data_IF_594815352803
#
_entry.id   IF_594815352803
#
_cell.length_a   1.000
_cell.length_b   1.000
_cell.length_c   1.000
_cell.angle_alpha   90.00
_cell.angle_beta   90.00
_cell.angle_gamma   90.00
#
_symmetry.space_group_name_H-M   'P 1'
#
loop_
_entity.id
_entity.type
_entity.pdbx_description
1 polymer ?
#
# COMPACT_ATOMS: atom_id res chain seq x y z
N UNK A 1 -2.78 73.58 -20.72
CA UNK A 1 -3.75 73.05 -20.25
C UNK A 1 -3.95 71.28 -20.62
N UNK A 2 -3.09 70.88 -20.55
CA UNK A 2 -3.03 69.03 -21.40
C UNK A 2 -2.75 68.02 -20.23
N UNK A 3 -3.12 67.86 -19.04
CA UNK A 3 -3.17 67.19 -18.23
C UNK A 3 -4.47 66.32 -17.48
N UNK A 4 -5.46 66.74 -17.82
CA UNK A 4 -6.65 66.82 -16.98
C UNK A 4 -7.51 65.32 -18.63
N UNK A 5 -7.12 65.03 -19.49
CA UNK A 5 -7.34 64.02 -20.32
C UNK A 5 -6.91 62.85 -19.65
N UNK A 6 -5.81 62.77 -19.69
CA UNK A 6 -4.46 61.46 -19.15
C UNK A 6 -5.31 60.83 -17.88
N UNK A 7 -5.50 61.37 -16.78
CA UNK A 7 -5.97 61.23 -15.44
C UNK A 7 -7.12 60.37 -15.43
N UNK A 8 -8.63 61.40 -16.85
CA UNK A 8 -9.53 60.43 -16.74
C UNK A 8 -9.81 59.41 -17.43
N UNK A 9 -8.79 59.38 -18.30
CA UNK A 9 -8.72 58.26 -19.54
C UNK A 9 -8.15 56.47 -18.60
N UNK A 10 -6.96 56.74 -17.38
CA UNK A 10 -6.64 55.81 -16.38
C UNK A 10 -7.65 55.84 -15.37
N UNK A 11 -8.08 56.36 -14.72
CA UNK A 11 -9.39 56.21 -14.05
C UNK A 11 -10.48 55.11 -14.73
N UNK A 12 -10.79 55.20 -15.84
CA UNK A 12 -11.71 54.16 -16.64
C UNK A 12 -11.49 53.37 -16.87
N UNK A 13 -10.22 52.93 -17.34
CA UNK A 13 -9.11 51.61 -17.09
C UNK A 13 -9.23 50.74 -16.36
N UNK A 14 -8.67 51.74 -15.05
CA UNK A 14 -8.46 51.03 -13.56
C UNK A 14 -10.09 50.55 -13.38
N UNK A 15 -11.32 51.57 -13.37
CA UNK A 15 -12.74 51.05 -13.08
C UNK A 15 -12.98 49.85 -13.65
N UNK A 16 -12.55 49.57 -14.84
CA UNK A 16 -12.93 48.43 -15.85
C UNK A 16 -12.31 46.78 -15.41
N UNK A 17 -11.19 47.16 -15.20
CA UNK A 17 -10.28 45.92 -14.45
C UNK A 17 -10.50 45.68 -13.13
N UNK A 18 -11.08 46.66 -12.41
CA UNK A 18 -11.51 45.70 -10.92
C UNK A 18 -12.90 45.57 -11.13
N UNK A 19 -14.13 46.11 -12.15
CA UNK A 19 -14.92 45.15 -12.15
C UNK A 19 -14.93 43.91 -12.76
N UNK A 20 -14.30 44.04 -14.00
CA UNK A 20 -13.56 42.49 -14.37
C UNK A 20 -13.10 41.31 -13.68
N UNK A 21 -12.43 41.55 -12.43
CA UNK A 21 -12.08 41.09 -11.33
C UNK A 21 -12.73 40.51 -10.50
N UNK A 22 -13.71 41.53 -9.80
CA UNK A 22 -14.85 41.24 -8.89
C UNK A 22 -16.04 40.30 -10.02
N UNK A 23 -16.36 40.42 -11.09
CA UNK A 23 -17.00 39.16 -11.68
C UNK A 23 -16.18 37.80 -12.17
N UNK A 24 -15.15 37.83 -12.31
CA UNK A 24 -14.28 36.66 -12.33
C UNK A 24 -14.46 35.44 -11.03
N UNK A 25 -14.49 36.14 -9.84
CA UNK A 25 -14.37 36.53 -8.90
C UNK A 25 -15.81 35.32 -8.23
N UNK A 26 -16.52 36.34 -8.63
CA UNK A 26 -17.86 35.70 -8.52
C UNK A 26 -18.44 34.31 -8.79
N UNK A 27 -17.93 34.17 -9.97
CA UNK A 27 -17.93 33.55 -11.00
C UNK A 27 -17.56 31.98 -10.03
N UNK A 28 -16.30 32.64 -9.89
CA UNK A 28 -15.52 31.19 -8.90
C UNK A 28 -16.11 30.88 -8.07
N UNK A 29 -16.55 31.48 -7.15
CA UNK A 29 -17.52 31.02 -5.88
C UNK A 29 -19.05 30.30 -6.22
N UNK A 30 -19.08 30.76 -7.04
CA UNK A 30 -20.75 30.53 -7.82
C UNK A 30 -20.32 28.86 -8.23
N UNK A 31 -18.69 28.66 -8.58
CA UNK A 31 -18.68 26.98 -9.40
C UNK A 31 -18.27 26.28 -8.07
N UNK A 32 -17.56 27.04 -7.52
CA UNK A 32 -17.59 26.73 -5.96
C UNK A 32 -18.32 25.85 -5.30
N UNK A 33 -19.80 27.22 -4.88
CA UNK A 33 -20.81 27.03 -4.34
C UNK A 33 -21.82 25.59 -4.57
N UNK A 34 -21.68 26.00 -6.08
CA UNK A 34 -22.76 24.57 -6.76
C UNK A 34 -21.42 23.18 -7.30
N UNK A 35 -20.77 23.16 -6.22
CA UNK A 35 -19.98 21.48 -6.86
C UNK A 35 -20.57 21.03 -5.56
N UNK A 36 -21.22 20.09 -5.88
CA UNK A 36 -22.23 19.39 -4.71
C UNK A 36 -21.07 18.22 -4.19
N UNK A 37 -20.80 18.21 -3.03
CA UNK A 37 -19.90 17.20 -2.61
C UNK A 37 -20.23 15.70 -3.44
N UNK A 38 -19.19 15.64 -3.98
CA UNK A 38 -19.01 14.11 -4.28
C UNK A 38 -19.47 13.12 -3.14
N UNK A 39 -21.01 13.39 -3.17
CA UNK A 39 -21.24 11.89 -1.87
C UNK A 39 -20.50 10.37 -2.70
N UNK A 40 -20.10 10.35 -1.62
CA UNK A 40 -18.73 8.91 -1.84
C UNK A 40 -19.90 7.22 -1.62
N UNK A 41 -20.82 7.46 -2.49
CA UNK A 41 -21.58 6.11 -2.21
C UNK A 41 -21.28 5.30 -2.46
N UNK A 42 -20.28 4.59 -1.46
CA UNK A 42 -20.06 3.23 -0.82
C UNK A 42 -20.96 2.78 -0.26
N UNK A 43 -21.67 1.80 -1.38
CA UNK A 43 -22.76 0.93 -0.77
C UNK A 43 -22.52 -0.01 0.01
N UNK A 44 -22.63 -0.26 1.43
CA UNK A 44 -22.63 -1.14 1.84
C UNK A 44 -23.17 -2.13 1.27
N UNK A 45 -22.38 -3.75 1.18
CA UNK A 45 -23.22 -4.52 0.35
C UNK A 45 -23.85 -5.61 1.57
N UNK A 46 -24.81 -6.00 1.81
CA UNK A 46 -25.70 -6.93 2.52
C UNK A 46 -25.34 -8.57 2.54
N UNK A 47 -24.15 -8.37 2.86
CA UNK A 47 -23.01 -9.90 3.53
C UNK A 47 -23.99 -10.70 4.26
N UNK A 48 -24.87 -11.32 3.95
CA UNK A 48 -25.30 -12.54 5.03
C UNK A 48 -23.93 -13.31 5.19
N UNK A 49 -23.51 -13.30 6.49
CA UNK A 49 -22.61 -13.71 7.09
C UNK A 49 -23.00 -15.30 7.17
N UNK A 50 -23.21 -16.21 6.43
CA UNK A 50 -22.76 -17.46 6.99
C UNK A 50 -21.70 -17.74 7.72
N UNK A 51 -21.27 -18.07 9.23
CA UNK A 51 -20.61 -18.11 9.71
C UNK A 51 -19.82 -19.52 9.14
N UNK A 52 -18.85 -19.32 8.20
CA UNK A 52 -17.91 -20.37 7.89
C UNK A 52 -16.66 -20.32 8.68
N UNK A 53 -16.72 -21.97 8.70
CA UNK A 53 -15.89 -22.56 9.71
C UNK A 53 -14.59 -22.11 9.16
N UNK A 54 -13.66 -21.52 10.32
CA UNK A 54 -12.53 -20.84 9.76
C UNK A 54 -11.77 -21.94 9.01
N UNK A 55 -11.36 -21.92 7.52
CA UNK A 55 -10.67 -22.87 7.05
C UNK A 55 -9.20 -22.88 7.29
N UNK A 56 -8.36 -23.71 7.55
CA UNK A 56 -7.17 -23.62 8.13
C UNK A 56 -6.15 -23.05 6.99
N UNK A 57 -5.41 -22.32 7.56
CA UNK A 57 -4.71 -20.92 6.44
C UNK A 57 -3.65 -21.84 6.32
N UNK A 58 -3.00 -21.89 4.73
CA UNK A 58 -2.21 -22.80 4.11
C UNK A 58 -0.98 -21.75 3.95
N UNK A 59 -0.38 -21.72 4.90
CA UNK A 59 1.02 -20.76 4.36
C UNK A 59 2.59 -21.30 3.83
N UNK A 60 2.14 -22.95 2.96
CA UNK A 60 3.84 -23.40 2.82
C UNK A 60 3.84 -22.75 1.16
N UNK A 61 2.89 -21.68 0.88
CA UNK A 61 2.86 -20.88 -0.52
C UNK A 61 3.59 -19.94 -0.30
N UNK A 62 3.60 -19.11 -1.42
CA UNK A 62 3.82 -18.07 -1.89
C UNK A 62 2.79 -16.98 -1.30
N UNK A 63 2.97 -15.92 -0.21
CA UNK A 63 2.12 -14.91 0.03
C UNK A 63 1.71 -14.51 -0.94
N UNK A 64 0.17 -13.95 -1.44
CA UNK A 64 -0.44 -13.44 -2.29
C UNK A 64 -0.32 -11.58 -2.13
N UNK A 65 0.50 -10.80 -2.69
CA UNK A 65 0.72 -9.57 -2.69
C UNK A 65 1.36 -9.05 -3.79
N UNK A 66 0.75 -7.65 -4.30
CA UNK A 66 1.42 -7.53 -5.54
C UNK A 66 3.01 -7.07 -5.60
N UNK A 67 3.71 -6.94 -4.55
CA UNK A 67 4.92 -6.52 -4.86
C UNK A 67 5.94 -8.39 -5.20
N UNK A 68 5.06 -9.33 -5.22
CA UNK A 68 5.83 -10.38 -6.25
C UNK A 68 5.65 -10.09 -7.70
N UNK A 69 5.05 -9.44 -7.68
CA UNK A 69 4.79 -8.81 -9.35
C UNK A 69 5.85 -7.33 -9.72
N UNK A 70 5.58 -5.86 -8.11
CA UNK A 70 5.66 -4.90 -8.50
C UNK A 70 5.87 -4.57 -6.92
N UNK A 71 6.92 -4.84 -6.30
CA UNK A 71 7.79 -4.32 -4.97
C UNK A 71 6.37 -3.20 -4.25
N UNK A 72 6.21 -4.41 -3.08
CA UNK A 72 5.70 -3.58 -1.75
C UNK A 72 4.46 -2.56 -2.25
N UNK A 73 3.21 -3.59 -2.63
CA UNK A 73 2.19 -2.99 -2.97
C UNK A 73 1.11 -2.16 -1.55
N UNK A 74 0.39 -1.11 -1.96
CA UNK A 74 -0.97 -0.95 -1.44
C UNK A 74 -1.91 -1.67 -1.64
N UNK A 75 -1.74 -3.03 -2.13
CA UNK A 75 -2.89 -3.38 -2.32
C UNK A 75 -2.79 -5.29 -2.57
N UNK A 76 -3.53 -6.20 -1.87
CA UNK A 76 -3.27 -7.15 -2.20
C UNK A 76 -4.92 -8.04 -2.90
N UNK A 77 -4.11 -9.35 -2.69
CA UNK A 77 -5.86 -10.12 -3.53
C UNK A 77 -5.67 -11.33 -2.25
N UNK A 78 -6.98 -10.93 -1.86
CA UNK A 78 -8.22 -11.91 -0.56
C UNK A 78 -8.85 -13.12 -0.62
N UNK A 79 -8.27 -14.07 -0.69
CA UNK A 79 -9.09 -15.08 -1.50
C UNK A 79 -10.73 -15.07 -0.73
N UNK A 80 -11.82 -15.72 -1.57
CA UNK A 80 -13.04 -15.16 -1.54
C UNK A 80 -13.61 -13.83 -1.10
N UNK A 81 -12.74 -12.78 -1.35
CA UNK A 81 -13.15 -11.40 -1.15
C UNK A 81 -12.94 -10.77 -2.32
N UNK A 82 -11.63 -10.74 -2.49
CA UNK A 82 -11.37 -9.22 -3.80
C UNK A 82 -10.13 -8.69 -3.43
N UNK A 83 -9.84 -7.79 -4.12
CA UNK A 83 -8.77 -6.91 -4.59
C UNK A 83 -8.83 -5.93 -3.36
N UNK A 84 -7.95 -6.26 -2.48
CA UNK A 84 -8.13 -5.41 -0.93
C UNK A 84 -7.01 -4.13 -1.68
N UNK A 85 -6.93 -2.73 -0.96
CA UNK A 85 -6.04 -1.61 -1.50
C UNK A 85 -6.13 -0.87 -0.22
N UNK A 86 -5.30 0.10 -0.17
CA UNK A 86 -5.23 1.19 0.85
C UNK A 86 -5.25 2.60 0.25
N UNK A 87 -6.51 3.07 0.00
CA UNK A 87 -6.80 4.37 -0.86
C UNK A 87 -6.52 5.09 -0.02
N UNK A 88 -5.26 5.91 0.20
CA UNK A 88 -5.20 7.35 0.64
C UNK A 88 -5.39 8.79 -0.24
N UNK A 89 -6.28 9.45 0.59
CA UNK A 89 -6.53 10.78 -0.21
C UNK A 89 -5.92 11.76 1.30
N UNK A 90 -6.33 13.12 1.18
CA UNK A 90 -6.29 14.14 2.05
C UNK A 90 -7.09 14.02 3.35
N UNK A 91 -8.26 12.79 3.52
CA UNK A 91 -8.83 12.78 4.50
C UNK A 91 -8.27 12.04 5.51
N UNK A 92 -7.32 10.93 4.79
CA UNK A 92 -6.51 10.09 5.65
C UNK A 92 -6.43 8.47 4.75
N UNK A 93 -6.43 7.98 5.24
CA UNK A 93 -6.44 6.20 4.55
C UNK A 93 -7.52 5.12 5.25
N UNK A 94 -7.78 4.92 3.82
CA UNK A 94 -9.17 3.92 4.19
C UNK A 94 -9.04 2.87 3.32
N UNK A 95 -8.93 1.60 3.90
CA UNK A 95 -8.35 0.05 3.80
C UNK A 95 -10.15 -0.24 2.47
N UNK A 96 -10.12 -0.32 1.67
CA UNK A 96 -11.03 -0.79 0.61
C UNK A 96 -11.04 -1.98 -0.14
N UNK A 97 -11.71 -2.68 -0.27
CA UNK A 97 -11.87 -4.00 -1.27
C UNK A 97 -12.63 -3.84 -2.38
N UNK A 98 -12.40 -4.67 -3.61
CA UNK A 98 -12.99 -4.80 -4.95
C UNK A 98 -13.13 -5.61 -4.79
N UNK A 99 -14.94 -6.52 -4.54
CA UNK A 99 -15.54 -7.74 -3.84
C UNK A 99 -15.64 -8.37 -4.94
N UNK A 100 -14.74 -9.37 -5.59
CA UNK A 100 -15.22 -10.45 -6.50
C UNK A 100 -16.26 -10.54 -7.18
N UNK A 101 -17.14 -10.96 -5.71
CA UNK A 101 -19.08 -11.09 -6.11
C UNK A 101 -19.97 -10.60 -6.53
N UNK A 102 -19.39 -9.08 -6.16
CA UNK A 102 -20.25 -7.93 -6.07
C UNK A 102 -19.89 -6.98 -7.42
N UNK A 103 -18.75 -7.39 -7.63
CA UNK A 103 -17.96 -6.71 -8.64
C UNK A 103 -17.89 -4.77 -8.43
N UNK A 104 -18.24 -4.90 -7.06
CA UNK A 104 -18.14 -3.45 -6.40
C UNK A 104 -17.14 -3.25 -5.59
N UNK A 105 -16.72 -1.78 -5.40
CA UNK A 105 -16.00 -1.36 -4.59
C UNK A 105 -16.11 -1.10 -2.80
N UNK A 106 -15.83 -1.40 -1.63
CA UNK A 106 -16.43 -1.11 -0.57
C UNK A 106 -15.60 -1.42 0.43
N UNK A 107 -16.37 -0.97 1.83
CA UNK A 107 -14.70 -1.04 2.80
C UNK A 107 -14.85 -2.16 3.31
N UNK A 108 -13.33 -2.55 3.26
CA UNK A 108 -13.19 -4.08 3.77
C UNK A 108 -13.76 -4.31 5.00
N UNK A 109 -13.85 -3.64 6.15
CA UNK A 109 -14.78 -3.63 7.42
C UNK A 109 -15.98 -4.36 6.60
N UNK A 110 -16.92 -5.36 7.13
CA UNK A 110 -17.72 -5.94 7.24
C UNK A 110 -18.81 -6.24 8.37
N UNK A 111 -18.17 -5.44 9.14
CA UNK A 111 -19.06 -5.37 10.68
C UNK A 111 -20.23 -4.55 10.42
N UNK A 112 -21.82 -5.08 10.38
CA UNK A 112 -22.98 -4.41 10.64
C UNK A 112 -23.22 -3.27 10.34
N UNK A 113 -22.74 -2.60 12.16
CA UNK A 113 -22.64 -1.63 12.68
C UNK A 113 -21.82 -0.42 12.64
N UNK A 114 -20.74 -0.79 11.74
CA UNK A 114 -19.63 0.27 12.19
C UNK A 114 -20.13 0.99 10.91
N UNK A 115 -19.68 2.28 11.49
CA UNK A 115 -19.84 3.33 11.27
C UNK A 115 -19.07 4.24 10.28
N UNK A 116 -17.76 3.34 10.24
CA UNK A 116 -15.99 2.85 9.19
C UNK A 116 -15.64 4.16 9.43
N UNK A 117 -15.85 5.23 11.12
CA UNK A 117 -15.15 6.37 11.45
C UNK A 117 -14.22 6.46 12.19
N UNK A 118 -14.34 5.58 12.80
CA UNK A 118 -13.53 5.06 14.39
C UNK A 118 -12.43 4.42 13.92
N UNK A 119 -11.53 4.63 14.58
CA UNK A 119 -9.75 4.22 15.03
C UNK A 119 -9.73 2.95 15.50
N UNK A 120 -10.90 2.30 15.54
CA UNK A 120 -11.10 1.07 16.24
C UNK A 120 -11.29 0.15 14.93
N UNK A 121 -11.52 0.70 13.46
CA UNK A 121 -12.26 0.06 12.53
C UNK A 121 -11.05 -0.21 11.53
N UNK A 122 -10.77 -1.78 10.98
CA UNK A 122 -9.79 -2.03 10.16
C UNK A 122 -10.14 -1.27 8.69
N UNK A 123 -10.99 -0.25 8.13
CA UNK A 123 -10.83 0.36 7.33
C UNK A 123 -9.81 1.47 7.34
N UNK A 124 -10.08 1.94 8.69
CA UNK A 124 -9.38 3.72 9.13
C UNK A 124 -7.85 3.44 9.71
N UNK A 125 -7.42 2.57 9.26
CA UNK A 125 -5.77 2.11 9.44
C UNK A 125 -5.31 2.59 8.51
N UNK A 126 -3.77 2.72 8.79
CA UNK A 126 -2.70 3.07 7.99
C UNK A 126 -2.16 2.09 7.54
N UNK A 127 -2.27 1.43 6.65
CA UNK A 127 -1.35 -0.28 5.88
C UNK A 127 -0.47 0.20 4.52
N UNK A 128 0.05 -0.03 5.07
CA UNK A 128 1.92 -0.40 3.93
C UNK A 128 2.22 -1.82 3.33
N UNK A 129 2.31 -2.31 2.06
CA UNK A 129 3.10 -3.48 1.75
C UNK A 129 2.50 -4.95 2.52
N UNK A 130 1.04 -4.79 1.49
CA UNK A 130 0.28 -5.79 2.19
C UNK A 130 0.48 -7.27 1.94
N UNK A 131 0.41 -8.16 2.29
CA UNK A 131 0.96 -9.85 2.21
C UNK A 131 -0.80 -10.57 2.69
N UNK A 132 -1.03 -11.46 1.64
CA UNK A 132 -1.89 -12.25 1.72
C UNK A 132 -1.93 -13.66 1.56
N UNK A 133 -2.34 -14.57 2.50
CA UNK A 133 -2.29 -16.14 2.28
C UNK A 133 -3.78 -15.83 2.99
N UNK A 134 -4.43 -17.09 1.47
CA UNK A 134 -6.16 -17.16 1.94
C UNK A 134 -6.86 -15.97 2.17
N UNK A 135 -7.52 -16.09 3.59
CA UNK A 135 -8.29 -14.87 4.32
C UNK A 135 -7.34 -13.69 5.23
N UNK A 136 -6.28 -13.96 5.16
CA UNK A 136 -5.24 -13.39 6.34
C UNK A 136 -4.66 -12.26 5.03
N UNK A 137 -4.48 -11.20 5.90
CA UNK A 137 -3.61 -10.23 5.39
C UNK A 137 -2.31 -9.78 6.82
N UNK A 138 -1.53 -9.81 6.13
CA UNK A 138 -0.26 -9.49 6.84
C UNK A 138 0.24 -7.93 6.42
N UNK A 139 0.34 -6.39 7.20
CA UNK A 139 0.56 -5.26 6.07
C UNK A 139 1.39 -4.80 7.34
N UNK A 140 2.01 -3.67 6.87
CA UNK A 140 3.39 -2.85 7.81
C UNK A 140 2.14 -1.71 8.18
N UNK A 141 2.40 -1.09 9.88
CA UNK A 141 1.43 -0.10 10.10
C UNK A 141 2.58 0.48 11.00
N UNK A 142 1.90 1.59 12.22
CA UNK A 142 2.50 2.21 12.44
C UNK A 142 3.21 3.60 11.96
N UNK A 143 3.52 4.45 12.72
CA UNK A 143 3.08 5.98 12.30
C UNK A 143 4.91 6.28 12.30
N UNK A 144 5.67 4.95 12.06
CA UNK A 144 7.00 5.25 11.57
C UNK A 144 7.03 3.91 10.67
N UNK A 145 6.09 3.42 10.15
CA UNK A 145 6.24 1.94 9.24
C UNK A 145 6.88 0.97 9.97
N UNK A 146 7.06 0.31 12.01
CA UNK A 146 7.82 -0.20 12.21
C UNK A 146 7.49 -1.59 13.04
N UNK A 147 5.58 -1.41 12.43
CA UNK A 147 5.24 -2.74 12.82
C UNK A 147 4.50 -3.84 11.65
N UNK A 148 4.14 -4.79 12.42
CA UNK A 148 3.67 -5.66 11.23
C UNK A 148 2.47 -6.09 11.65
N UNK A 149 1.44 -6.13 10.84
CA UNK A 149 0.26 -6.02 11.54
C UNK A 149 -0.55 -7.50 10.88
N UNK A 150 -1.20 -8.71 11.98
CA UNK A 150 -2.26 -9.31 11.49
C UNK A 150 -3.50 -9.18 11.04
N UNK A 151 -4.42 -9.01 10.02
CA UNK A 151 -5.19 -8.79 9.80
C UNK A 151 -6.78 -10.45 9.41
N UNK A 152 -7.44 -10.65 9.98
CA UNK A 152 -8.32 -11.85 9.79
C UNK A 152 -9.62 -11.69 10.85
N UNK A 153 -10.95 -11.76 10.02
CA UNK A 153 -12.01 -12.12 10.19
C UNK A 153 -12.48 -10.59 10.93
N UNK A 154 -11.80 -8.83 10.42
CA UNK A 154 -12.32 -7.99 11.16
C UNK A 154 -11.29 -7.69 12.57
N UNK A 155 -10.31 -8.42 12.93
CA UNK A 155 -9.69 -8.42 13.95
C UNK A 155 -8.01 -7.77 13.67
N UNK A 156 -7.77 -7.01 14.11
CA UNK A 156 -6.57 -6.86 14.06
C UNK A 156 -5.02 -6.65 15.04
N UNK A 157 -4.63 -7.39 15.11
CA UNK A 157 -3.00 -7.77 15.73
C UNK A 157 -1.89 -7.91 15.51
N UNK A 158 -1.43 -6.75 16.23
CA UNK A 158 0.24 -6.37 16.14
C UNK A 158 1.15 -7.45 16.42
N UNK A 159 1.38 -8.31 15.19
CA UNK A 159 2.08 -9.55 15.85
C UNK A 159 4.04 -9.23 15.81
N UNK A 160 4.62 -8.26 15.46
CA UNK A 160 5.60 -7.74 15.40
C UNK A 160 6.30 -6.58 15.85
N UNK A 161 7.45 -5.94 16.39
CA UNK A 161 7.67 -4.66 16.19
C UNK A 161 9.16 -4.39 15.97
N UNK A 162 9.22 -4.06 14.92
CA UNK A 162 10.71 -4.07 14.36
C UNK A 162 10.92 -2.15 15.35
N UNK A 163 12.29 -1.97 15.40
CA UNK A 163 13.07 -1.26 16.11
C UNK A 163 13.48 -0.40 14.90
N UNK A 164 12.95 -0.28 13.63
CA UNK A 164 13.77 0.09 12.70
C UNK A 164 12.60 0.27 11.75
N UNK A 165 12.56 1.28 10.97
CA UNK A 165 11.43 1.40 10.14
C UNK A 165 11.13 0.19 9.11
N UNK A 166 10.60 -0.55 8.89
CA UNK A 166 9.89 -1.58 7.25
C UNK A 166 9.39 -0.31 6.31
N UNK A 167 10.69 -0.91 5.17
CA UNK A 167 10.63 -0.05 4.08
C UNK A 167 10.01 -1.63 2.94
N UNK A 168 9.67 -2.60 2.93
CA UNK A 168 9.11 -3.64 2.59
C UNK A 168 8.79 -5.02 2.98
N UNK A 169 7.60 -5.39 2.76
CA UNK A 169 7.07 -6.92 3.29
C UNK A 169 6.81 -8.01 2.11
N UNK A 170 7.09 -8.87 2.53
CA UNK A 170 7.01 -10.24 1.82
C UNK A 170 6.40 -11.10 2.31
N UNK A 171 5.62 -12.09 1.32
CA UNK A 171 5.38 -13.72 2.30
C UNK A 171 6.08 -14.77 1.14
N UNK A 172 6.75 -15.32 2.17
CA UNK A 172 7.19 -16.31 1.32
C UNK A 172 7.04 -17.84 2.24
N UNK A 173 6.43 -19.22 1.92
CA UNK A 173 6.36 -20.09 2.76
C UNK A 173 5.52 -19.40 4.41
N UNK A 174 6.16 -19.98 5.10
CA UNK A 174 5.92 -19.86 6.60
C UNK A 174 6.55 -18.74 7.44
N UNK A 175 7.14 -17.96 6.51
CA UNK A 175 7.81 -16.87 6.86
C UNK A 175 7.61 -15.42 5.92
N UNK A 176 7.54 -14.07 6.91
CA UNK A 176 7.10 -13.30 6.65
C UNK A 176 8.74 -12.45 6.57
N UNK A 177 9.11 -12.10 5.44
CA UNK A 177 10.34 -10.85 5.15
C UNK A 177 9.87 -9.87 4.80
N UNK A 178 10.87 -8.74 5.55
CA UNK A 178 10.68 -7.28 5.79
C UNK A 178 12.51 -7.00 5.44
N UNK A 179 12.16 -5.62 5.00
CA UNK A 179 13.58 -5.00 4.99
C UNK A 179 13.39 -3.73 5.89
N UNK A 180 14.62 -3.31 6.27
CA UNK A 180 15.37 -2.16 6.36
C UNK A 180 16.23 -1.35 6.33
N UNK A 181 17.00 -0.40 6.93
CA UNK A 181 18.22 0.38 6.02
C UNK A 181 19.22 -0.79 6.40
N UNK A 182 19.43 -1.58 7.03
CA UNK A 182 20.55 -2.49 7.58
C UNK A 182 20.21 -4.09 6.69
N UNK A 183 19.52 -3.84 6.04
CA UNK A 183 19.04 -4.96 5.14
C UNK A 183 17.63 -6.30 5.19
N UNK A 184 17.41 -7.31 4.65
CA UNK A 184 16.37 -8.22 4.95
C UNK A 184 16.62 -8.86 6.15
N UNK A 185 15.54 -9.16 6.80
CA UNK A 185 15.04 -9.74 7.98
C UNK A 185 13.76 -10.83 7.73
N UNK A 186 13.63 -12.16 8.57
CA UNK A 186 12.42 -12.51 8.65
C UNK A 186 12.13 -12.65 10.15
N UNK A 187 10.65 -13.09 10.35
CA UNK A 187 10.01 -13.62 11.32
C UNK A 187 9.01 -15.19 10.75
N UNK A 188 8.81 -16.32 11.64
CA UNK A 188 7.90 -17.17 11.14
C UNK A 188 6.75 -16.55 11.58
N UNK A 189 5.63 -17.42 10.65
CA UNK A 189 4.04 -16.76 10.82
C UNK A 189 3.86 -17.44 12.39
N UNK A 190 4.38 -18.58 12.64
CA UNK A 190 3.70 -19.33 13.80
C UNK A 190 4.47 -18.95 15.27
N UNK A 191 6.03 -17.81 14.59
CA UNK A 191 6.82 -17.82 16.18
C UNK A 191 7.03 -16.20 15.76
N UNK A 192 6.20 -15.42 15.40
CA UNK A 192 7.27 -13.62 15.22
C UNK A 192 8.23 -13.14 16.41
N UNK A 193 8.20 -14.23 17.39
CA UNK A 193 9.09 -13.10 18.38
C UNK A 193 10.47 -13.60 18.21
N UNK A 194 10.70 -14.14 17.33
CA UNK A 194 12.11 -14.70 16.82
C UNK A 194 12.42 -13.71 15.16
N UNK A 195 13.19 -12.80 15.13
CA UNK A 195 13.86 -12.05 13.85
C UNK A 195 15.07 -13.12 14.03
N UNK A 196 15.20 -13.43 12.69
CA UNK A 196 16.30 -13.63 12.29
C UNK A 196 16.93 -12.25 10.97
N UNK A 197 18.09 -11.98 10.52
CA UNK A 197 18.78 -11.26 9.56
C UNK A 197 19.06 -12.48 8.69
N UNK A 198 18.86 -11.99 7.50
CA UNK A 198 18.59 -12.85 5.82
C UNK A 198 20.06 -12.26 5.36
N UNK A 199 19.94 -11.35 5.10
CA UNK A 199 20.30 -10.21 4.64
C UNK A 199 21.35 -8.86 5.16
N UNK A 200 22.71 -8.90 5.00
CA UNK A 200 23.41 -8.03 6.48
C UNK A 200 23.66 -6.89 5.41
N UNK A 201 23.20 -6.57 4.08
CA UNK A 201 23.34 -5.28 3.37
C UNK A 201 22.11 -4.35 3.26
N UNK A 202 22.14 -3.13 3.08
CA UNK A 202 21.25 -2.26 2.65
C UNK A 202 20.70 -3.06 1.34
N UNK A 203 19.46 -2.89 0.81
CA UNK A 203 18.78 -3.74 -0.35
C UNK A 203 17.99 -2.77 -0.66
N UNK A 204 17.70 -2.44 -1.57
CA UNK A 204 16.70 -1.45 -1.69
C UNK A 204 15.02 -2.42 -2.31
N UNK A 205 13.86 -1.96 -1.49
CA UNK A 205 13.13 -2.43 -1.57
C UNK A 205 12.05 -2.68 -2.98
N UNK A 206 12.33 -2.01 -4.16
CA UNK A 206 12.27 -2.17 -5.44
C UNK A 206 12.97 -3.43 -6.44
N UNK A 207 13.82 -3.97 -5.25
CA UNK A 207 14.61 -5.02 -5.77
C UNK A 207 14.61 -6.34 -5.14
N UNK A 208 13.63 -7.04 -4.27
CA UNK A 208 13.54 -8.43 -4.47
C UNK A 208 12.56 -8.61 -4.43
N UNK A 209 12.88 -10.18 -5.02
CA UNK A 209 11.80 -11.38 -5.37
C UNK A 209 12.15 -12.65 -4.75
N UNK A 210 10.99 -13.69 -4.77
CA UNK A 210 11.49 -15.12 -4.35
C UNK A 210 11.08 -15.56 -5.42
N UNK A 211 12.04 -16.76 -5.24
CA UNK A 211 11.75 -18.22 -6.88
C UNK A 211 12.58 -19.43 -6.22
N UNK A 212 12.01 -20.54 -6.42
CA UNK A 212 12.21 -21.61 -6.20
C UNK A 212 13.33 -21.84 -4.38
N UNK A 213 12.85 -21.54 -3.57
CA UNK A 213 13.23 -21.24 -2.35
C UNK A 213 15.32 -20.49 -2.51
N UNK A 214 14.61 -19.39 -3.04
CA UNK A 214 16.54 -18.55 -3.39
C UNK A 214 15.40 -17.08 -2.97
N UNK A 215 16.02 -16.26 -2.55
CA UNK A 215 16.23 -15.14 -2.84
C UNK A 215 17.01 -14.15 -3.91
N UNK A 216 16.29 -12.78 -4.57
CA UNK A 216 16.82 -12.79 -5.43
C UNK A 216 16.66 -10.95 -5.26
N UNK A 217 18.01 -10.21 -5.26
CA UNK A 217 17.97 -9.16 -4.55
C UNK A 217 19.03 -8.75 -5.41
N UNK A 218 18.70 -6.74 -5.32
CA UNK A 218 20.31 -6.19 -6.04
C UNK A 218 20.33 -5.19 -4.47
N UNK A 219 21.97 -5.12 -4.34
CA UNK A 219 22.42 -4.40 -3.59
C UNK A 219 22.78 -2.93 -4.19
N UNK A 220 23.40 -1.51 -3.41
CA UNK A 220 23.42 -0.61 -3.81
C UNK A 220 24.67 -0.53 -5.24
N UNK A 221 24.86 -1.77 -5.25
CA UNK A 221 26.37 -1.67 -6.62
C UNK A 221 25.38 -2.15 -8.03
N UNK A 222 23.81 -2.12 -7.49
CA UNK A 222 23.22 -2.50 -8.57
C UNK A 222 23.03 -3.80 -9.27
N UNK A 223 23.71 -4.73 -8.92
CA UNK A 223 24.39 -6.08 -8.94
C UNK A 223 23.18 -6.88 -8.57
N UNK A 224 22.92 -7.52 -9.20
CA UNK A 224 22.11 -8.93 -8.53
C UNK A 224 22.43 -10.06 -8.53
N UNK A 225 21.81 -10.48 -6.94
CA UNK A 225 22.47 -11.03 -6.24
C UNK A 225 21.20 -12.46 -6.09
N UNK A 226 21.48 -13.45 -5.51
CA UNK A 226 21.06 -14.80 -4.75
C UNK A 226 21.40 -15.26 -3.90
N UNK A 227 20.34 -15.58 -2.85
CA UNK A 227 20.71 -16.37 -1.59
C UNK A 227 20.08 -17.66 -1.30
N UNK A 228 20.05 -18.48 -0.56
CA UNK A 228 19.08 -19.13 0.03
C UNK A 228 18.03 -18.48 1.00
N UNK A 229 16.86 -19.02 1.49
CA UNK A 229 16.04 -18.52 2.69
C UNK A 229 16.10 -17.70 3.53
N UNK A 230 17.36 -18.67 4.28
CA UNK A 230 18.41 -18.04 5.68
C UNK A 230 18.76 -17.21 5.28
N UNK A 231 19.30 -17.00 4.07
CA UNK A 231 20.63 -15.49 3.41
C UNK A 231 22.04 -16.88 2.97
N UNK A 232 21.89 -17.77 3.81
CA UNK A 232 22.98 -18.61 3.09
C UNK A 232 23.74 -18.99 1.31
N UNK A 233 24.59 -19.06 1.16
CA UNK A 233 25.07 -19.38 -0.07
C UNK A 233 25.01 -17.78 -1.48
N UNK A 234 24.94 -16.81 -0.70
CA UNK A 234 24.86 -15.80 -1.41
C UNK A 234 26.02 -15.68 -2.19
N UNK A 235 25.37 -15.34 -3.48
CA UNK A 235 26.56 -15.21 -4.54
C UNK A 235 25.87 -13.87 -5.76
N UNK A 236 26.74 -13.46 -6.41
CA UNK A 236 25.99 -12.47 -7.55
C UNK A 236 25.42 -13.72 -8.41
N UNK A 237 24.50 -12.99 -8.87
CA UNK A 237 23.46 -13.92 -10.17
C UNK A 237 24.14 -13.75 -11.86
N UNK A 238 24.06 -12.17 -11.65
CA UNK A 238 25.10 -11.86 -13.51
C UNK A 238 25.63 -11.07 -13.13
N UNK A 239 26.47 -10.69 -14.20
CA UNK A 239 27.67 -10.02 -14.69
C UNK A 239 26.60 -8.37 -14.71
N UNK A 240 26.14 -8.09 -15.24
CA UNK A 240 25.37 -6.94 -15.31
C UNK A 240 24.40 -6.01 -14.20
N UNK A 241 24.59 -4.84 -14.42
CA UNK A 241 23.84 -4.15 -13.68
C UNK A 241 21.94 -4.52 -13.90
N UNK A 242 21.54 -4.79 -12.86
CA UNK A 242 20.16 -5.29 -12.91
C UNK A 242 18.94 -4.66 -11.78
N UNK A 243 18.32 -4.07 -11.98
CA UNK A 243 17.07 -3.53 -11.38
C UNK A 243 15.86 -4.25 -11.66
N UNK A 244 14.93 -4.16 -10.42
CA UNK A 244 13.13 -4.55 -10.61
C UNK A 244 13.47 -6.10 -10.36
N UNK A 245 14.19 -7.35 -10.45
CA UNK A 245 13.93 -8.67 -10.52
C UNK A 245 12.34 -9.48 -10.77
N UNK A 246 11.95 -9.41 -11.45
CA UNK A 246 10.58 -10.04 -11.38
C UNK A 246 10.60 -11.28 -12.50
N UNK A 247 9.83 -12.67 -11.76
CA UNK A 247 9.78 -13.26 -12.04
C UNK A 247 8.07 -13.77 -13.25
N UNK A 248 8.35 -14.65 -14.07
CA UNK A 248 7.44 -14.50 -14.85
C UNK A 248 7.63 -16.43 -15.54
N UNK A 249 6.86 -17.38 -14.89
CA UNK A 249 6.98 -18.79 -15.31
C UNK A 249 8.53 -19.17 -14.81
N UNK A 250 9.35 -19.51 -15.58
CA UNK A 250 10.91 -20.37 -15.20
C UNK A 250 11.97 -19.06 -15.36
N UNK A 251 11.40 -17.75 -16.07
CA UNK A 251 12.14 -16.84 -16.23
C UNK A 251 11.98 -15.59 -15.09
N UNK A 252 13.33 -15.03 -14.76
CA UNK A 252 13.75 -13.97 -14.37
C UNK A 252 14.28 -12.84 -15.28
N UNK A 253 13.18 -12.07 -15.11
CA UNK A 253 13.46 -10.43 -16.09
C UNK A 253 14.02 -9.35 -14.96
N UNK A 254 14.63 -8.97 -15.64
CA UNK A 254 15.61 -7.47 -14.63
C UNK A 254 15.92 -6.32 -16.20
N UNK A 255 15.96 -5.12 -15.66
CA UNK A 255 16.43 -4.26 -16.53
C UNK A 255 17.69 -3.62 -16.02
#
# INVERSE_FOLDING_TARGET
MENRGAFMKNKKIIIGLCCGVVIIIGIFLVLIATRKPVEKHVRQADHSTKTKTPIAVDYSGIGNTSGNLQNGGDQAYVQGRGVVIDNRDDSGSQMLCFDDSTQKLQFYCNKRSCLHNGTDCITNQELSYMVCYGDVVFAVSGTDNSEIWKIQNNEINCIYRSKNHIGGLWGYRKYLYFMNDFGIYRISIDDPSKEEQVIDKPVSYEYVTFYKDKIYFCLEDLLLYQANLDGSDKKRFCDEKAASPQICGDYLYYR
#
